data_IF_547290519097
#
_entry.id   IF_547290519097
#
_cell.length_a   1.000
_cell.length_b   1.000
_cell.length_c   1.000
_cell.angle_alpha   90.00
_cell.angle_beta   90.00
_cell.angle_gamma   90.00
#
_symmetry.space_group_name_H-M   'P 1'
#
loop_
_entity.id
_entity.type
_entity.pdbx_description
1 polymer ?
#
# COMPACT_ATOMS: atom_id res chain seq x y z
N UNK A 1 -2.91 -24.56 10.13
CA UNK A 1 -1.71 -23.44 8.87
C UNK A 1 -0.55 -23.65 9.76
N UNK A 2 0.06 -24.46 9.31
CA UNK A 2 1.86 -23.95 9.92
C UNK A 2 2.84 -24.07 9.23
N UNK A 3 3.05 -23.06 8.38
CA UNK A 3 4.16 -22.81 8.01
C UNK A 3 4.53 -21.28 7.25
N UNK A 4 5.07 -20.31 8.14
CA UNK A 4 5.83 -19.11 7.47
C UNK A 4 6.31 -18.98 6.11
N UNK A 5 5.97 -18.28 5.31
CA UNK A 5 6.49 -18.44 4.43
C UNK A 5 8.29 -18.25 4.21
N UNK A 6 8.51 -18.51 3.31
CA UNK A 6 9.93 -18.97 3.19
C UNK A 6 10.45 -18.75 1.86
N UNK A 7 11.44 -18.55 1.95
CA UNK A 7 12.20 -17.51 0.28
C UNK A 7 12.39 -18.46 -0.92
N UNK A 8 12.79 -19.51 -0.29
CA UNK A 8 13.09 -20.70 -0.77
C UNK A 8 11.97 -21.46 -2.09
N UNK A 9 10.81 -20.95 -1.41
CA UNK A 9 9.23 -21.77 -2.15
C UNK A 9 9.29 -21.10 -3.37
N UNK A 10 9.58 -21.73 -4.78
CA UNK A 10 9.31 -21.04 -6.29
C UNK A 10 7.91 -20.43 -6.23
N UNK A 11 7.19 -20.78 -5.48
CA UNK A 11 5.60 -20.39 -5.59
C UNK A 11 5.85 -18.57 -5.17
N UNK A 12 6.06 -18.93 -3.86
CA UNK A 12 6.12 -17.57 -3.06
C UNK A 12 6.94 -16.90 -3.66
N UNK A 13 8.37 -17.27 -3.80
CA UNK A 13 9.26 -15.73 -4.75
C UNK A 13 8.82 -15.75 -5.75
N UNK A 14 8.44 -16.32 -6.90
CA UNK A 14 7.61 -16.01 -8.04
C UNK A 14 6.31 -14.51 -7.78
N UNK A 15 5.85 -15.16 -6.35
CA UNK A 15 4.87 -14.27 -6.19
C UNK A 15 5.15 -12.88 -5.61
N UNK A 16 6.58 -12.82 -4.77
CA UNK A 16 7.10 -11.58 -3.86
C UNK A 16 7.25 -10.89 -4.98
N UNK A 17 8.51 -11.28 -5.95
CA UNK A 17 9.31 -10.99 -7.25
C UNK A 17 7.99 -10.24 -8.16
N UNK A 18 7.10 -11.38 -8.66
CA UNK A 18 6.14 -10.33 -9.42
C UNK A 18 5.39 -9.11 -8.75
N UNK A 19 4.89 -9.13 -7.46
CA UNK A 19 4.54 -8.15 -6.56
C UNK A 19 5.61 -6.53 -6.78
N UNK A 20 6.67 -6.93 -6.33
CA UNK A 20 7.50 -5.83 -6.29
C UNK A 20 8.08 -5.07 -8.06
N UNK A 21 7.95 -6.09 -8.76
CA UNK A 21 8.18 -5.28 -10.07
C UNK A 21 7.18 -4.96 -10.49
N UNK A 22 5.76 -5.07 -10.43
CA UNK A 22 5.06 -4.73 -10.72
C UNK A 22 4.49 -2.85 -10.02
N UNK A 23 5.53 -3.12 -8.55
CA UNK A 23 5.22 -1.86 -8.07
C UNK A 23 6.05 -0.72 -8.78
N UNK A 24 7.02 -1.56 -9.18
CA UNK A 24 8.02 -0.58 -9.31
C UNK A 24 8.10 -0.12 -10.37
N UNK A 25 6.95 -0.85 -11.60
CA UNK A 25 6.93 -0.52 -13.22
C UNK A 25 5.52 0.33 -13.23
N UNK A 26 4.96 0.53 -11.72
CA UNK A 26 3.59 1.49 -12.10
C UNK A 26 3.96 2.97 -12.16
N UNK A 27 3.04 3.80 -12.98
CA UNK A 27 3.02 5.32 -12.32
C UNK A 27 2.28 5.25 -11.04
N UNK A 28 1.12 4.88 -10.85
CA UNK A 28 0.50 4.92 -9.35
C UNK A 28 0.54 3.91 -8.49
N UNK A 29 0.86 3.93 -7.31
CA UNK A 29 0.62 2.56 -6.35
C UNK A 29 -0.48 2.92 -5.32
N UNK A 30 -1.71 2.46 -5.66
CA UNK A 30 -3.16 2.72 -4.36
C UNK A 30 -2.64 1.55 -3.24
N UNK A 31 -2.79 2.16 -2.38
CA UNK A 31 -2.42 0.73 -1.37
C UNK A 31 -3.78 1.37 -0.43
N UNK A 32 -4.45 -0.34 0.38
CA UNK A 32 -5.46 0.27 0.45
C UNK A 32 -5.53 -0.79 2.06
N UNK A 33 -5.50 -0.03 3.14
CA UNK A 33 -5.39 -0.47 4.72
C UNK A 33 -6.56 -0.88 4.89
N UNK A 34 -7.62 -1.96 5.02
CA UNK A 34 -8.69 -2.12 5.74
C UNK A 34 -9.14 -2.65 7.12
N UNK A 35 -9.89 -2.30 7.87
CA UNK A 35 -9.82 -2.47 8.82
C UNK A 35 -10.01 -3.66 9.25
N UNK A 36 -10.11 -4.68 8.90
CA UNK A 36 -10.92 -6.51 8.80
C UNK A 36 -9.01 -6.85 8.62
N UNK A 37 -8.17 -5.97 8.20
CA UNK A 37 -7.15 -6.87 7.77
C UNK A 37 -5.43 -6.35 8.51
N UNK A 38 -4.66 -6.95 8.89
CA UNK A 38 -3.01 -6.22 9.63
C UNK A 38 -2.66 -5.92 8.46
N UNK A 39 -2.62 -6.62 7.54
CA UNK A 39 -1.63 -6.09 6.39
C UNK A 39 -0.03 -5.81 6.34
N UNK A 40 0.99 -6.87 7.11
CA UNK A 40 1.61 -6.66 7.38
C UNK A 40 2.80 -6.57 6.15
N UNK A 41 2.57 -6.98 5.39
CA UNK A 41 3.45 -7.21 3.95
C UNK A 41 3.45 -5.60 3.03
N UNK A 42 1.98 -5.01 3.12
CA UNK A 42 1.38 -3.95 2.77
C UNK A 42 2.11 -2.51 3.59
N UNK A 43 2.14 -2.83 5.14
CA UNK A 43 3.21 -1.90 5.51
C UNK A 43 4.56 -1.76 5.27
N UNK A 44 5.14 -3.14 4.99
CA UNK A 44 6.29 -3.17 4.32
C UNK A 44 6.89 -2.28 3.10
N UNK A 45 5.65 -2.99 2.27
CA UNK A 45 5.48 -1.65 0.79
C UNK A 45 5.82 -0.53 1.04
N UNK A 46 4.87 0.22 1.79
CA UNK A 46 4.14 1.37 1.69
C UNK A 46 5.78 2.12 2.37
N UNK A 47 6.48 1.81 3.50
CA UNK A 47 7.97 2.01 3.88
C UNK A 47 8.64 1.73 2.27
N UNK A 48 8.68 1.18 1.85
CA UNK A 48 9.67 1.07 0.86
C UNK A 48 9.37 1.75 -0.42
N UNK A 49 8.03 2.46 -0.74
CA UNK A 49 7.68 3.47 -2.04
C UNK A 49 7.61 4.74 -1.10
N UNK A 50 7.53 5.18 0.24
CA UNK A 50 7.76 6.32 0.58
C UNK A 50 7.55 7.43 -0.33
N UNK A 51 9.60 7.36 -0.35
CA UNK A 51 10.48 8.78 -1.85
C UNK A 51 9.30 9.01 -3.04
N UNK A 52 8.62 7.83 -3.25
CA UNK A 52 8.95 7.55 -4.97
C UNK A 52 7.85 8.56 -5.58
N UNK A 53 6.60 8.99 -4.86
CA UNK A 53 5.87 9.92 -4.56
C UNK A 53 4.46 9.49 -5.92
N UNK A 54 4.94 8.41 -6.36
CA UNK A 54 3.64 7.44 -6.98
C UNK A 54 2.34 6.78 -6.09
N UNK A 55 2.78 7.16 -4.48
CA UNK A 55 1.94 6.56 -3.58
C UNK A 55 0.66 7.25 -3.53
N UNK A 56 -0.62 6.35 -3.10
CA UNK A 56 -1.88 6.98 -2.82
C UNK A 56 -2.21 6.19 -1.88
N UNK A 57 -2.71 6.46 -0.65
CA UNK A 57 -2.77 5.88 0.45
C UNK A 57 -4.79 5.79 0.91
N UNK A 58 -5.24 4.94 1.00
CA UNK A 58 -6.57 4.48 1.63
C UNK A 58 -6.14 3.92 3.45
N UNK A 59 -6.80 4.43 4.30
CA UNK A 59 -6.94 4.16 5.43
C UNK A 59 -7.58 4.67 6.21
N UNK A 60 -8.69 3.66 6.25
CA UNK A 60 -10.20 4.68 6.95
C UNK A 60 -10.12 4.09 8.64
N UNK A 61 -10.90 4.83 8.89
CA UNK A 61 -10.69 4.46 10.72
C UNK A 61 -10.87 3.03 11.31
N UNK A 62 -10.71 2.81 12.13
CA UNK A 62 -10.54 1.03 12.67
C UNK A 62 -9.35 0.16 12.40
N UNK A 63 -8.54 0.96 11.12
CA UNK A 63 -7.20 0.05 11.23
C UNK A 63 -6.01 0.04 11.96
N UNK A 64 -5.72 -1.28 12.36
CA UNK A 64 -5.36 -1.00 13.77
C UNK A 64 -3.76 -0.29 14.15
N UNK A 65 -3.43 -0.13 12.76
CA UNK A 65 -1.99 0.77 13.16
C UNK A 65 -1.68 1.97 11.81
N UNK A 66 -3.18 2.64 12.07
CA UNK A 66 -3.97 3.60 11.39
C UNK A 66 -2.81 4.44 11.74
N UNK A 67 -2.76 4.81 12.86
CA UNK A 67 -1.70 5.97 13.42
C UNK A 67 -0.45 6.27 13.11
N UNK A 68 0.00 4.84 12.97
CA UNK A 68 1.68 4.96 12.25
C UNK A 68 1.77 5.16 10.81
N UNK A 69 0.80 4.39 9.88
CA UNK A 69 0.28 5.03 8.51
C UNK A 69 0.01 6.60 8.60
N UNK A 70 -0.69 7.26 9.13
CA UNK A 70 -0.86 8.71 9.75
C UNK A 70 0.77 9.47 9.61
N UNK A 71 1.07 9.48 10.77
CA UNK A 71 2.89 10.08 10.79
C UNK A 71 3.78 9.51 9.74
N UNK A 72 3.65 8.36 8.76
CA UNK A 72 4.50 7.72 7.86
C UNK A 72 3.60 8.58 6.81
N UNK A 73 2.45 8.83 6.13
CA UNK A 73 1.79 9.86 5.05
C UNK A 73 2.44 11.51 5.26
N UNK A 74 2.20 11.46 6.62
CA UNK A 74 2.43 13.29 6.66
C UNK A 74 3.93 13.41 6.47
N UNK A 75 4.46 12.34 7.69
CA UNK A 75 5.93 12.86 7.09
C UNK A 75 6.59 12.94 5.32
N UNK A 76 5.86 12.03 5.10
CA UNK A 76 6.42 11.75 3.16
C UNK A 76 5.80 12.07 2.62
N UNK A 77 4.78 13.22 2.71
CA UNK A 77 3.63 13.96 2.10
C UNK A 77 3.12 13.24 1.40
N UNK A 78 2.52 12.09 1.44
CA UNK A 78 1.67 11.30 0.63
C UNK A 78 0.24 11.42 1.12
N UNK A 79 -0.73 11.76 -0.18
CA UNK A 79 -1.88 11.88 0.31
C UNK A 79 -2.85 10.68 0.46
N UNK A 80 -3.20 10.21 1.52
CA UNK A 80 -4.28 9.85 2.09
C UNK A 80 -5.82 9.88 1.63
N UNK A 81 -6.44 8.65 2.33
CA UNK A 81 -8.13 9.17 1.39
C UNK A 81 -8.93 8.10 2.95
N UNK A 82 -10.13 8.78 3.31
CA UNK A 82 -10.97 7.59 4.21
C UNK A 82 -11.80 6.64 3.28
N UNK A 83 -12.02 6.51 2.11
CA UNK A 83 -12.08 5.99 1.25
C UNK A 83 -11.75 5.70 -0.28
N UNK A 84 -11.92 4.20 -0.73
CA UNK A 84 -11.24 4.25 -2.22
C UNK A 84 -12.26 5.25 -2.92
N UNK A 85 -13.50 5.08 -2.85
CA UNK A 85 -14.38 5.98 -3.76
C UNK A 85 -13.95 7.74 -4.23
N UNK A 86 -13.17 8.09 -2.82
CA UNK A 86 -12.34 9.60 -2.59
C UNK A 86 -11.62 9.74 -3.74
N UNK A 87 -10.43 8.60 -3.42
CA UNK A 87 -9.06 8.46 -4.19
C UNK A 87 -9.68 8.24 -5.71
N UNK A 88 -10.78 7.39 -5.94
CA UNK A 88 -10.98 7.57 -7.59
C UNK A 88 -11.39 8.57 -8.10
N UNK A 89 -12.64 9.12 -7.48
CA UNK A 89 -13.02 10.44 -7.96
C UNK A 89 -11.74 11.77 -8.35
N UNK A 90 -10.76 12.01 -7.02
CA UNK A 90 -10.05 12.50 -7.25
C UNK A 90 -8.73 12.42 -8.58
N UNK A 91 -8.86 11.18 -8.67
CA UNK A 91 -7.84 10.66 -9.71
C UNK A 91 -8.42 10.91 -11.29
N UNK A 92 -9.53 10.56 -11.47
CA UNK A 92 -10.83 11.03 -12.47
C UNK A 92 -10.66 12.56 -12.70
N UNK A 93 -10.64 13.43 -11.85
CA UNK A 93 -10.57 14.83 -11.47
C UNK A 93 -9.21 15.49 -12.24
N UNK A 94 -8.40 15.37 -12.07
CA UNK A 94 -7.25 15.16 -12.02
C UNK A 94 -6.90 14.99 -13.79
N UNK A 95 -7.48 13.90 -14.57
CA UNK A 95 -6.47 13.39 -15.76
C UNK A 95 -7.80 13.87 -16.65
N UNK A 96 -8.49 15.01 -16.40
CA UNK A 96 -9.01 16.38 -17.03
C UNK A 96 -7.64 17.24 -17.18
#
# INVERSE_FOLDING_TARGET
MTGKPVSTDPNFRKQVKWELEALEKSDIIIMYFTPASQSPISLLKLGLYTKTKKLRVVCPEGYWRKGNVDIVCEKYKIKMYNSIGLLINTLKEKAK
#
